data_IF_176603968179
#
_entry.id   IF_176603968179
#
_cell.length_a   1.000
_cell.length_b   1.000
_cell.length_c   1.000
_cell.angle_alpha   90.00
_cell.angle_beta   90.00
_cell.angle_gamma   90.00
#
_symmetry.space_group_name_H-M   'P 1'
#
loop_
_entity.id
_entity.type
_entity.pdbx_description
1 polymer ?
#
# COMPACT_ATOMS: atom_id res chain seq x y z
N UNK A 1 5.53 17.45 11.54
CA UNK A 1 4.38 16.93 10.65
C UNK A 1 4.05 15.44 11.50
N UNK A 2 2.75 15.54 11.86
CA UNK A 2 2.31 14.12 12.64
C UNK A 2 2.32 12.76 11.97
N UNK A 3 2.98 11.80 11.34
CA UNK A 3 2.73 10.99 10.82
C UNK A 3 1.35 10.00 11.24
N UNK A 4 0.44 10.12 9.67
CA UNK A 4 -0.20 9.01 9.72
C UNK A 4 0.25 7.45 10.23
N UNK A 5 0.53 6.83 11.35
CA UNK A 5 1.24 6.02 12.14
C UNK A 5 0.02 4.82 11.47
N UNK A 6 -1.31 4.57 11.22
CA UNK A 6 -2.29 3.74 10.41
C UNK A 6 -2.10 3.28 9.54
N UNK A 7 -2.23 4.39 8.55
CA UNK A 7 -2.01 4.27 6.56
C UNK A 7 -0.84 4.13 6.59
N UNK A 8 0.47 4.37 7.47
CA UNK A 8 1.94 3.86 6.91
C UNK A 8 1.95 2.74 6.95
N UNK A 9 1.70 1.72 8.54
CA UNK A 9 1.62 0.47 8.84
C UNK A 9 0.99 -0.10 7.92
N UNK A 10 -0.60 0.04 6.89
CA UNK A 10 -0.78 -0.64 6.29
C UNK A 10 -0.21 -0.87 5.48
N UNK A 11 0.15 0.35 4.84
CA UNK A 11 1.30 -0.09 3.09
C UNK A 11 2.52 -0.72 3.56
N UNK A 12 3.06 -0.89 4.77
CA UNK A 12 4.08 -1.60 4.94
C UNK A 12 3.91 -2.95 5.02
N UNK A 13 2.71 -3.11 5.90
CA UNK A 13 2.52 -4.73 6.33
C UNK A 13 1.83 -5.25 4.79
N UNK A 14 0.87 -4.56 3.99
CA UNK A 14 0.69 -5.21 2.93
C UNK A 14 2.09 -5.54 2.25
N UNK A 15 3.16 -4.62 1.91
CA UNK A 15 4.41 -4.69 1.24
C UNK A 15 5.03 -6.05 1.30
N UNK A 16 4.52 -6.03 3.28
CA UNK A 16 5.63 -7.29 3.86
C UNK A 16 4.80 -8.50 3.59
N UNK A 17 3.85 -8.53 3.60
CA UNK A 17 2.38 -9.72 3.11
C UNK A 17 2.79 -10.01 1.46
N UNK A 18 3.12 -8.77 0.67
CA UNK A 18 3.46 -9.62 -0.76
C UNK A 18 4.69 -10.03 -0.60
N UNK A 19 6.04 -9.88 -0.34
CA UNK A 19 7.06 -9.73 0.03
C UNK A 19 6.93 -11.57 0.42
N UNK A 20 6.70 -11.93 1.20
CA UNK A 20 6.31 -13.05 1.49
C UNK A 20 5.71 -13.88 0.60
N UNK A 21 4.51 -13.74 -0.13
CA UNK A 21 4.10 -14.15 -1.22
C UNK A 21 5.30 -14.61 -2.26
N UNK A 22 5.64 -13.15 -2.49
CA UNK A 22 7.17 -13.50 -3.48
C UNK A 22 7.98 -14.59 -3.67
N UNK A 23 8.17 -14.39 -1.80
CA UNK A 23 9.27 -15.72 -1.41
C UNK A 23 8.27 -17.18 -1.60
N UNK A 24 7.33 -17.10 -1.45
CA UNK A 24 6.53 -19.08 -1.35
C UNK A 24 6.54 -18.85 -2.96
N UNK A 25 6.11 -18.23 -4.06
CA UNK A 25 5.60 -18.33 -5.13
C UNK A 25 7.24 -18.45 -5.47
N UNK A 26 8.51 -18.09 -5.31
CA UNK A 26 9.60 -18.33 -6.00
C UNK A 26 10.21 -20.17 -5.04
N UNK A 27 9.69 -20.19 -4.05
CA UNK A 27 10.19 -21.64 -3.20
C UNK A 27 9.24 -22.93 -3.86
N UNK A 28 8.07 -22.35 -4.56
CA UNK A 28 6.89 -23.23 -5.38
C UNK A 28 7.54 -23.04 -6.33
N UNK A 29 8.35 -22.57 -7.35
CA UNK A 29 8.73 -22.51 -8.28
C UNK A 29 10.06 -23.79 -8.42
N UNK A 30 10.82 -23.62 -7.57
CA UNK A 30 11.86 -24.54 -7.25
C UNK A 30 11.95 -25.66 -6.68
N UNK A 31 10.59 -25.88 -6.03
CA UNK A 31 10.06 -27.52 -5.81
C UNK A 31 9.43 -28.12 -6.56
N UNK A 32 8.49 -27.25 -6.93
CA UNK A 32 7.32 -28.05 -8.00
C UNK A 32 7.01 -27.73 -9.99
N UNK A 33 8.37 -26.99 -10.20
CA UNK A 33 8.40 -26.87 -11.55
C UNK A 33 8.76 -28.01 -12.27
N UNK A 34 8.39 -28.18 -12.91
CA UNK A 34 7.94 -29.64 -14.42
C UNK A 34 7.48 -29.04 -15.46
N UNK A 35 7.75 -29.90 -16.73
CA UNK A 35 7.48 -29.84 -17.78
C UNK A 35 6.43 -29.33 -18.69
N UNK A 36 5.13 -29.84 -17.60
CA UNK A 36 3.81 -29.32 -17.71
C UNK A 36 3.48 -27.98 -17.04
N UNK A 37 3.99 -27.31 -16.25
CA UNK A 37 4.04 -25.89 -15.82
C UNK A 37 4.16 -24.78 -16.98
N UNK A 38 2.89 -23.87 -16.83
CA UNK A 38 2.36 -23.02 -17.24
C UNK A 38 3.64 -21.58 -16.72
N UNK A 39 4.33 -21.50 -17.70
CA UNK A 39 5.61 -20.82 -17.29
C UNK A 39 5.31 -18.85 -17.12
N UNK A 40 4.15 -19.15 -18.86
CA UNK A 40 3.75 -17.46 -18.61
C UNK A 40 2.62 -17.31 -17.91
N UNK A 41 1.80 -18.46 -17.11
CA UNK A 41 1.19 -17.69 -16.17
C UNK A 41 1.65 -16.73 -14.59
N UNK A 42 3.10 -18.04 -14.60
CA UNK A 42 3.70 -18.19 -13.53
C UNK A 42 4.13 -15.78 -13.51
N UNK A 43 4.63 -15.89 -14.93
CA UNK A 43 5.84 -15.02 -14.83
C UNK A 43 4.93 -13.73 -14.61
N UNK A 44 3.52 -13.54 -15.26
CA UNK A 44 2.34 -12.80 -14.78
C UNK A 44 1.88 -12.60 -13.79
N UNK A 45 1.92 -14.03 -13.25
CA UNK A 45 1.35 -13.65 -11.38
C UNK A 45 2.29 -13.11 -10.52
N UNK A 46 3.72 -13.24 -11.11
CA UNK A 46 4.74 -12.91 -10.43
C UNK A 46 4.92 -11.49 -10.63
N UNK A 47 5.18 -10.90 -11.87
CA UNK A 47 4.90 -9.82 -12.40
C UNK A 47 3.52 -8.70 -11.65
N UNK A 48 2.62 -8.88 -11.36
CA UNK A 48 1.67 -8.45 -10.75
C UNK A 48 1.74 -8.52 -9.20
N UNK A 49 2.44 -9.48 -8.73
CA UNK A 49 2.81 -9.26 -7.24
C UNK A 49 3.36 -8.71 -6.60
N UNK A 50 4.72 -8.74 -7.54
CA UNK A 50 5.93 -7.85 -7.62
C UNK A 50 5.46 -5.97 -7.62
N UNK A 51 4.19 -5.85 -8.48
CA UNK A 51 3.90 -4.47 -8.70
C UNK A 51 3.15 -4.23 -7.47
N UNK A 52 2.41 -4.82 -7.39
CA UNK A 52 1.51 -4.83 -6.19
C UNK A 52 2.37 -4.51 -4.81
N UNK A 53 3.40 -5.27 -4.50
CA UNK A 53 4.53 -4.96 -3.30
C UNK A 53 5.10 -3.08 -3.17
N UNK A 54 5.42 -3.05 -4.83
CA UNK A 54 6.21 -2.18 -5.14
C UNK A 54 5.41 -0.69 -4.60
N UNK A 55 4.16 -1.26 -5.36
CA UNK A 55 3.28 -0.08 -5.08
C UNK A 55 2.70 0.52 -3.60
N UNK A 56 3.26 -0.48 -2.78
CA UNK A 56 3.03 -0.24 -1.17
C UNK A 56 4.10 0.20 -0.60
N UNK A 57 5.21 -0.40 -0.88
CA UNK A 57 6.38 0.43 -0.44
C UNK A 57 6.66 1.52 -1.00
N UNK A 58 6.31 2.14 -2.16
CA UNK A 58 6.24 3.59 -2.98
C UNK A 58 5.09 4.20 -1.88
N UNK A 59 4.15 3.55 -1.77
CA UNK A 59 3.00 4.76 -0.73
C UNK A 59 3.69 4.79 0.27
N UNK A 60 4.46 3.78 0.91
CA UNK A 60 4.51 4.42 2.78
C UNK A 60 5.49 5.25 2.85
N UNK A 61 6.31 5.03 1.71
CA UNK A 61 7.29 6.25 1.53
C UNK A 61 6.41 7.95 1.44
N UNK A 62 5.85 7.41 0.54
CA UNK A 62 5.63 9.04 0.25
C UNK A 62 4.62 9.59 1.50
N UNK A 63 3.71 8.46 2.08
CA UNK A 63 2.92 8.68 3.33
C UNK A 63 3.78 9.29 4.65
N UNK A 64 4.88 8.69 4.72
CA UNK A 64 6.41 8.99 5.77
C UNK A 64 6.59 10.50 5.43
N UNK A 65 7.00 10.53 4.30
CA UNK A 65 7.35 12.50 3.93
C UNK A 65 6.19 13.14 3.58
N UNK A 66 4.85 12.89 3.45
CA UNK A 66 3.26 13.44 3.33
C UNK A 66 3.03 14.33 2.05
N UNK A 67 3.30 13.70 1.12
CA UNK A 67 3.07 14.32 0.25
C UNK A 67 2.17 13.77 -0.42
N UNK A 68 1.78 14.98 -1.65
CA UNK A 68 0.19 14.83 -1.83
C UNK A 68 0.47 13.77 -3.12
N UNK A 69 1.69 13.30 -4.09
CA UNK A 69 1.84 12.04 -4.44
C UNK A 69 1.25 10.80 -3.34
N UNK A 70 1.98 10.99 -2.03
CA UNK A 70 1.33 9.93 -1.39
C UNK A 70 0.05 9.59 -1.07
N UNK A 71 -0.99 10.79 -1.10
CA UNK A 71 -2.06 10.80 -0.92
C UNK A 71 -3.15 10.15 -2.51
N UNK A 72 -2.31 10.67 -3.44
CA UNK A 72 -3.16 10.38 -4.50
C UNK A 72 -2.92 8.64 -5.13
N UNK A 73 -1.26 8.28 -4.66
CA UNK A 73 -1.48 6.86 -4.53
C UNK A 73 -2.15 6.16 -3.84
N UNK A 74 -2.12 6.23 -2.55
CA UNK A 74 -2.48 5.41 -1.31
C UNK A 74 -4.55 5.62 -1.80
N UNK A 75 -5.14 6.86 -2.63
CA UNK A 75 -6.56 7.22 -3.11
C UNK A 75 -6.58 5.87 -3.94
N UNK A 76 -5.66 6.10 -5.05
CA UNK A 76 -5.76 4.59 -6.08
C UNK A 76 -5.57 3.58 -5.71
N UNK A 77 -4.72 3.08 -4.83
CA UNK A 77 -4.35 2.02 -4.36
C UNK A 77 -6.22 1.34 -3.28
N UNK A 78 -6.53 2.34 -2.67
CA UNK A 78 -7.32 2.17 -1.88
C UNK A 78 -8.99 1.83 -2.50
N UNK A 79 -9.04 2.63 -3.55
CA UNK A 79 -10.26 2.46 -4.68
C UNK A 79 -10.03 1.26 -5.23
N UNK A 80 -8.76 0.86 -5.66
CA UNK A 80 -8.71 -0.68 -6.26
C UNK A 80 -9.03 -1.86 -5.75
N UNK A 81 -8.48 -2.14 -3.99
CA UNK A 81 -8.74 -2.72 -2.98
C UNK A 81 -10.29 -2.76 -2.90
N UNK A 82 -11.14 -1.91 -3.20
CA UNK A 82 -12.37 -1.82 -2.87
C UNK A 82 -13.56 -3.35 -3.97
N UNK A 83 -12.37 -3.48 -4.98
CA UNK A 83 -13.07 -3.97 -5.82
C UNK A 83 -13.12 -5.77 -4.95
N UNK A 84 -12.55 -5.82 -4.03
CA UNK A 84 -11.03 -7.06 -3.75
C UNK A 84 -12.54 -7.85 -2.89
N UNK A 85 -13.87 -7.73 -3.24
CA UNK A 85 -14.54 -8.09 -2.10
C UNK A 85 -14.89 -9.05 -1.68
N UNK A 86 -14.76 -9.82 -0.17
CA UNK A 86 -14.95 -8.72 1.33
C UNK A 86 -13.56 -8.06 2.02
N UNK A 87 -12.22 -9.15 1.76
CA UNK A 87 -10.79 -8.77 2.18
C UNK A 87 -10.45 -7.19 1.72
N UNK A 88 -10.48 -7.27 0.68
CA UNK A 88 -9.90 -6.48 -0.06
C UNK A 88 -10.95 -4.78 0.22
N UNK A 89 -12.00 -4.75 0.50
CA UNK A 89 -12.92 -3.69 0.75
C UNK A 89 -12.64 -3.23 2.04
N UNK A 90 -12.27 -4.07 3.25
CA UNK A 90 -12.24 -3.72 4.36
C UNK A 90 -11.16 -2.89 4.58
N UNK A 91 -9.82 -3.56 3.90
CA UNK A 91 -8.50 -2.41 3.45
C UNK A 91 -8.75 -1.81 2.55
N UNK A 92 -9.25 -1.88 1.14
CA UNK A 92 -9.82 -0.20 0.74
C UNK A 92 -10.40 1.10 1.64
N UNK A 93 -11.24 0.50 2.45
CA UNK A 93 -11.79 1.59 3.35
C UNK A 93 -10.95 1.70 4.48
N UNK A 94 -10.42 1.17 4.99
CA UNK A 94 -9.41 1.46 6.25
C UNK A 94 -8.00 2.35 5.01
N UNK A 95 -7.86 2.08 4.45
CA UNK A 95 -7.06 3.13 3.57
C UNK A 95 -7.65 4.65 3.16
N UNK A 96 -9.00 4.45 2.90
CA UNK A 96 -9.54 5.68 2.40
C UNK A 96 -9.91 6.45 3.36
N UNK A 97 -10.67 5.94 4.32
CA UNK A 97 -10.92 6.32 5.67
C UNK A 97 -10.33 7.22 6.33
N UNK A 98 -8.48 7.09 6.30
CA UNK A 98 -7.47 7.63 7.02
C UNK A 98 -6.52 8.47 5.83
N UNK A 99 -7.23 8.55 4.92
CA UNK A 99 -6.37 9.79 4.05
C UNK A 99 -7.49 11.33 4.10
N UNK A 100 -8.65 10.95 4.70
CA UNK A 100 -9.38 11.89 5.29
C UNK A 100 -8.46 12.93 5.47
N UNK A 101 -9.00 14.53 5.20
CA UNK A 101 -8.52 15.63 5.38
C UNK A 101 -8.38 15.86 7.02
N UNK A 102 -8.90 15.02 7.93
CA UNK A 102 -9.06 15.41 9.34
C UNK A 102 -8.11 14.30 9.71
N UNK A 103 -7.07 13.41 9.36
CA UNK A 103 -6.61 12.42 9.69
C UNK A 103 -4.76 12.26 8.81
N UNK A 104 -4.84 12.82 7.64
CA UNK A 104 -4.15 13.47 6.88
C UNK A 104 -3.03 13.98 7.41
N UNK A 105 -1.78 13.59 8.23
CA UNK A 105 -0.49 14.73 8.47
C UNK A 105 -1.17 15.81 9.94
N UNK A 106 -2.26 15.43 10.24
CA UNK A 106 -3.05 16.62 11.47
C UNK A 106 -2.30 17.27 12.00
N UNK A 107 -1.00 18.20 11.12
CA UNK A 107 -0.20 18.77 12.16
C UNK A 107 0.41 19.73 11.52
N UNK A 108 -0.14 20.39 11.06
CA UNK A 108 0.67 21.74 10.49
C UNK A 108 -0.56 22.99 10.22
N UNK A 109 -1.69 22.75 10.17
CA UNK A 109 -2.76 23.80 10.26
C UNK A 109 -2.91 24.56 11.22
N UNK A 110 -2.98 23.37 12.36
CA UNK A 110 -3.41 24.49 14.12
C UNK A 110 -2.09 24.55 14.67
N UNK A 111 -1.16 24.67 13.87
CA UNK A 111 0.34 25.21 14.10
C UNK A 111 0.74 26.61 13.73
N UNK A 112 0.69 26.34 12.29
CA UNK A 112 0.73 27.44 11.70
C UNK A 112 -0.55 28.93 11.76
N UNK A 113 -1.68 28.59 11.90
CA UNK A 113 -2.35 29.31 12.30
C UNK A 113 -2.53 30.00 13.77
N UNK A 114 -1.94 29.35 14.43
CA UNK A 114 -1.66 29.93 15.78
C UNK A 114 -0.09 30.93 15.61
N UNK A 115 0.78 30.70 14.77
CA UNK A 115 1.91 31.48 14.53
C UNK A 115 1.69 32.69 13.74
N UNK A 116 0.61 33.17 12.35
CA UNK A 116 0.40 33.88 11.73
C UNK A 116 -0.88 34.73 12.38
N UNK A 117 -1.56 34.71 13.77
CA UNK A 117 -2.50 35.06 14.97
C UNK A 117 -1.79 35.40 15.81
N UNK A 118 -0.24 35.79 15.90
CA UNK A 118 0.02 36.44 17.06
C UNK A 118 1.19 37.17 16.25
#
# INVERSE_FOLDING_TARGET
>A
MKLNKTLYYTHNTLFALYSIFIVLLILMIFTLGGKQTDWLAIIVIFLIVCGLAYFHYKAAIEVEMGTETGKLMSTFIGCLFLIGFPIGTCIGLLILLNLRKSKWQSGQKLQNDVMTNQ
#
